data_IF_960722961625
#
_entry.id   IF_960722961625
#
_cell.length_a   1.000
_cell.length_b   1.000
_cell.length_c   1.000
_cell.angle_alpha   90.00
_cell.angle_beta   90.00
_cell.angle_gamma   90.00
#
_symmetry.space_group_name_H-M   'P 1'
#
loop_
_entity.id
_entity.type
_entity.pdbx_description
1 polymer ?
#
# COMPACT_ATOMS: atom_id res chain seq x y z
N UNK A 1 -11.23 -4.12 -59.48
CA UNK A 1 -11.11 -3.32 -58.52
C UNK A 1 -11.36 -4.71 -57.07
N UNK A 2 -10.37 -4.98 -56.67
CA UNK A 2 -10.52 -5.44 -55.34
C UNK A 2 -9.97 -5.10 -54.51
N UNK A 3 -10.02 -5.50 -53.07
CA UNK A 3 -9.44 -5.47 -51.60
C UNK A 3 -9.83 -4.16 -51.09
N UNK A 4 -11.13 -3.38 -50.82
CA UNK A 4 -11.40 -3.03 -49.43
C UNK A 4 -11.94 -3.97 -48.66
N UNK A 5 -11.16 -4.32 -47.96
CA UNK A 5 -11.12 -5.73 -46.83
C UNK A 5 -10.83 -4.82 -45.47
N UNK A 6 -11.22 -3.81 -45.75
CA UNK A 6 -11.27 -2.90 -44.07
C UNK A 6 -10.81 -3.71 -42.93
N UNK A 7 -9.59 -3.34 -42.99
CA UNK A 7 -9.10 -4.48 -41.09
C UNK A 7 -10.23 -4.73 -40.06
N UNK A 8 -10.79 -5.64 -40.11
CA UNK A 8 -11.98 -5.67 -38.97
C UNK A 8 -10.85 -5.50 -37.79
N UNK A 9 -10.96 -4.73 -37.36
CA UNK A 9 -11.08 -4.50 -35.72
C UNK A 9 -10.96 -5.18 -34.84
N UNK A 10 -9.36 -5.03 -34.71
CA UNK A 10 -9.16 -5.65 -33.37
C UNK A 10 -9.27 -4.21 -32.39
N UNK A 11 -10.29 -4.02 -32.30
CA UNK A 11 -10.42 -3.01 -30.65
C UNK A 11 -9.69 -4.02 -29.94
N UNK A 12 -8.81 -4.46 -29.33
CA UNK A 12 -8.31 -5.09 -28.24
C UNK A 12 -8.93 -3.57 -27.25
N UNK A 13 -10.26 -3.87 -26.64
CA UNK A 13 -10.36 -2.57 -25.17
C UNK A 13 -9.63 -3.32 -23.94
N UNK A 14 -8.85 -2.37 -24.25
CA UNK A 14 -7.39 -2.83 -22.60
C UNK A 14 -8.62 -1.82 -21.95
N UNK A 15 -9.39 -2.81 -21.41
CA UNK A 15 -10.32 -2.11 -19.84
C UNK A 15 -8.97 -1.77 -19.11
N UNK A 16 -8.70 -0.49 -18.80
CA UNK A 16 -7.57 0.13 -18.04
C UNK A 16 -8.59 0.22 -16.83
N UNK A 17 -8.18 -0.96 -16.24
CA UNK A 17 -8.98 -0.87 -14.69
C UNK A 17 -8.86 0.53 -13.79
N UNK A 18 -9.66 1.59 -14.11
CA UNK A 18 -9.17 3.12 -13.14
C UNK A 18 -8.78 2.07 -12.27
N UNK A 19 -7.34 2.55 -11.98
CA UNK A 19 -6.54 2.26 -10.66
C UNK A 19 -7.38 3.50 -9.55
N UNK A 20 -7.53 2.48 -8.54
CA UNK A 20 -7.76 3.52 -7.20
C UNK A 20 -6.59 4.22 -6.78
N UNK A 21 -7.33 4.98 -5.95
CA UNK A 21 -5.87 5.88 -5.12
C UNK A 21 -4.90 5.39 -4.57
N UNK A 22 -5.56 4.53 -4.26
CA UNK A 22 -4.37 3.56 -3.19
C UNK A 22 -3.79 2.72 -4.06
N UNK A 23 -3.74 2.72 -5.69
CA UNK A 23 -2.95 1.79 -6.45
C UNK A 23 -1.56 2.52 -6.64
N UNK A 24 -1.34 3.72 -6.29
CA UNK A 24 0.07 4.41 -6.08
C UNK A 24 0.80 3.84 -4.83
N UNK A 25 0.31 2.86 -3.51
CA UNK A 25 0.92 2.02 -2.82
C UNK A 25 1.71 0.46 -3.75
N UNK A 26 0.92 0.08 -4.38
CA UNK A 26 1.20 -0.80 -4.90
C UNK A 26 3.36 -0.91 -4.99
N UNK A 27 3.75 -1.82 -4.77
CA UNK A 27 4.92 -1.99 -4.63
C UNK A 27 6.18 -2.62 -3.84
N UNK A 28 7.11 -2.34 -3.62
CA UNK A 28 8.29 -2.72 -2.97
C UNK A 28 8.46 -1.88 -1.98
N UNK A 29 8.88 -1.96 -0.94
CA UNK A 29 9.31 -0.83 0.37
C UNK A 29 10.28 -1.37 1.65
N UNK A 30 11.25 -0.07 2.07
CA UNK A 30 12.24 -1.00 2.68
C UNK A 30 11.97 0.19 3.88
N UNK A 31 12.54 -0.17 4.82
CA UNK A 31 12.49 0.81 6.58
C UNK A 31 13.71 1.99 6.72
N UNK A 32 14.72 1.60 5.29
CA UNK A 32 15.95 2.66 5.33
C UNK A 32 15.98 2.81 3.97
N UNK A 33 17.06 3.99 3.64
CA UNK A 33 17.38 4.06 2.43
C UNK A 33 18.36 2.97 1.97
N UNK A 34 18.31 2.73 0.64
CA UNK A 34 19.56 1.61 0.14
C UNK A 34 19.49 -0.16 0.99
N UNK A 35 18.23 0.02 1.45
CA UNK A 35 17.88 -1.69 2.35
C UNK A 35 16.91 -2.04 1.42
N UNK A 36 17.18 -3.59 1.56
CA UNK A 36 16.44 -4.59 0.60
C UNK A 36 15.01 -4.26 1.37
N UNK A 37 13.94 -4.40 0.72
CA UNK A 37 12.55 -4.61 0.59
C UNK A 37 12.51 -5.75 1.66
N UNK A 38 10.97 -4.94 2.64
CA UNK A 38 10.95 -5.98 3.68
C UNK A 38 9.27 -6.18 3.98
N UNK A 39 8.92 -5.23 2.93
CA UNK A 39 7.33 -4.73 3.19
C UNK A 39 6.98 -5.42 1.16
N UNK A 40 5.86 -5.70 1.07
CA UNK A 40 5.30 -5.44 -0.53
C UNK A 40 3.50 -5.04 -0.04
N UNK A 41 3.49 -4.33 -1.27
CA UNK A 41 1.93 -4.14 -1.16
C UNK A 41 1.49 -4.45 -2.65
N UNK A 42 0.66 -5.47 -2.54
CA UNK A 42 -0.06 -6.54 -3.40
C UNK A 42 -1.08 -6.02 -3.85
N UNK A 43 -1.89 -6.75 -5.30
CA UNK A 43 -3.20 -6.78 -5.32
C UNK A 43 -3.53 -8.59 -5.95
N UNK A 44 -3.81 -8.93 -5.20
CA UNK A 44 -4.35 -10.04 -4.86
C UNK A 44 -6.08 -10.46 -5.13
N UNK A 45 -6.67 -11.16 -6.28
CA UNK A 45 -8.08 -10.92 -6.72
C UNK A 45 -8.52 -9.74 -6.67
N UNK A 46 -8.05 -8.58 -6.97
CA UNK A 46 -8.55 -7.19 -6.75
C UNK A 46 -8.24 -6.61 -5.48
N UNK A 47 -8.21 -7.36 -4.14
CA UNK A 47 -7.87 -6.72 -2.67
C UNK A 47 -6.41 -6.69 -2.76
N UNK A 48 -6.15 -5.55 -2.14
CA UNK A 48 -4.94 -5.11 -1.39
C UNK A 48 -4.43 -5.89 -0.22
N UNK A 49 -3.33 -6.70 -0.34
CA UNK A 49 -2.70 -7.57 0.16
C UNK A 49 -1.25 -6.93 0.66
N UNK A 50 -0.52 -7.46 1.83
CA UNK A 50 0.61 -7.01 2.53
C UNK A 50 1.63 -8.60 2.70
N UNK A 51 2.27 -8.58 2.23
CA UNK A 51 3.52 -9.51 2.27
C UNK A 51 4.77 -8.97 2.85
N UNK A 52 5.11 -9.65 3.55
CA UNK A 52 6.27 -9.16 5.21
C UNK A 52 7.38 -10.10 4.62
N UNK A 53 8.49 -9.66 4.02
CA UNK A 53 9.83 -10.33 4.49
C UNK A 53 10.37 -10.63 5.50
N UNK A 54 10.87 -12.08 5.71
CA UNK A 54 11.15 -12.52 7.16
C UNK A 54 12.22 -13.54 6.68
N UNK A 55 13.66 -13.15 7.36
CA UNK A 55 14.48 -13.67 7.11
C UNK A 55 15.05 -13.84 5.73
N UNK A 56 14.76 -12.55 4.94
CA UNK A 56 15.39 -12.65 3.37
C UNK A 56 14.32 -13.37 2.54
N UNK A 57 13.33 -13.83 3.49
CA UNK A 57 12.47 -14.00 2.37
C UNK A 57 11.28 -14.00 2.37
N UNK A 58 10.78 -13.91 1.26
CA UNK A 58 8.68 -13.45 0.96
C UNK A 58 7.57 -14.56 1.77
N UNK A 59 7.05 -14.22 2.80
CA UNK A 59 5.81 -14.62 3.44
C UNK A 59 4.93 -15.30 2.31
N UNK A 60 5.20 -16.82 2.55
CA UNK A 60 4.08 -17.29 1.88
C UNK A 60 2.53 -16.67 1.90
N UNK A 61 2.45 -16.57 2.99
CA UNK A 61 0.68 -15.81 3.56
C UNK A 61 1.45 -14.17 3.33
N UNK A 62 -0.08 -13.55 3.17
CA UNK A 62 -0.63 -12.22 3.24
C UNK A 62 -1.57 -11.81 4.03
N UNK A 63 -0.78 -10.36 4.59
CA UNK A 63 -2.18 -10.02 5.28
C UNK A 63 -3.11 -8.74 4.87
N UNK A 64 -4.89 -9.05 5.19
CA UNK A 64 -5.21 -8.15 4.02
C UNK A 64 -5.09 -6.57 4.34
N UNK A 65 -4.74 -5.77 3.27
CA UNK A 65 -4.86 -4.28 3.48
C UNK A 65 -5.98 -4.02 3.19
N UNK A 66 -7.11 -3.25 3.50
CA UNK A 66 -8.23 -2.65 3.06
C UNK A 66 -7.90 -0.59 2.93
N UNK A 67 -8.69 -0.43 1.40
CA UNK A 67 -8.54 0.76 1.37
C UNK A 67 -9.61 1.50 2.75
N UNK A 68 -8.87 2.53 3.43
CA UNK A 68 -9.89 3.89 4.26
C UNK A 68 -10.36 4.39 3.22
N UNK A 69 -12.04 4.95 2.87
CA UNK A 69 -12.09 5.90 1.91
C UNK A 69 -11.68 7.26 2.83
N UNK A 70 -11.60 8.33 1.79
CA UNK A 70 -11.09 9.54 2.89
C UNK A 70 -12.60 10.13 3.48
N UNK A 71 -12.08 10.44 5.07
CA UNK A 71 -13.93 11.31 5.31
C UNK A 71 -14.07 12.20 4.03
N UNK A 72 -15.33 12.31 3.49
CA UNK A 72 -16.33 13.36 2.70
C UNK A 72 -16.13 15.05 3.51
N UNK A 73 -15.88 15.07 4.35
CA UNK A 73 -16.15 15.83 5.68
C UNK A 73 -14.84 16.50 5.44
N UNK A 74 -14.04 15.99 5.47
CA UNK A 74 -12.38 16.26 5.73
C UNK A 74 -11.86 16.10 7.42
N UNK A 75 -12.94 15.65 8.25
CA UNK A 75 -12.83 15.77 9.54
C UNK A 75 -11.76 14.80 10.47
N UNK A 76 -11.09 13.48 9.48
CA UNK A 76 -9.87 12.82 10.02
C UNK A 76 -8.50 13.28 10.28
N UNK A 77 -8.75 14.93 9.57
CA UNK A 77 -7.55 15.06 9.68
C UNK A 77 -6.44 15.25 9.33
N UNK A 78 -6.60 14.11 7.64
CA UNK A 78 -5.56 12.91 6.99
C UNK A 78 -5.09 14.24 5.83
N UNK A 79 -3.77 14.20 5.61
CA UNK A 79 -3.84 14.93 4.37
C UNK A 79 -4.27 14.74 3.41
N UNK A 80 -4.58 16.00 2.50
CA UNK A 80 -5.22 15.95 1.38
C UNK A 80 -4.34 15.50 -0.09
N UNK A 81 -5.52 14.39 -0.62
CA UNK A 81 -5.02 13.59 -1.18
C UNK A 81 -4.16 12.24 -1.33
N UNK A 82 -3.92 11.97 0.40
CA UNK A 82 -3.73 10.56 1.30
C UNK A 82 -4.89 9.64 0.70
N UNK A 83 -3.70 8.49 0.42
CA UNK A 83 -4.24 7.26 0.37
C UNK A 83 -4.04 6.59 1.75
N UNK A 84 -4.89 5.89 2.35
CA UNK A 84 -4.70 5.25 3.19
C UNK A 84 -5.02 3.51 3.20
N UNK A 85 -4.20 2.99 3.31
CA UNK A 85 -4.81 1.15 3.82
C UNK A 85 -4.85 0.84 5.10
N UNK A 86 -6.07 0.35 5.54
CA UNK A 86 -6.36 -0.46 7.12
C UNK A 86 -5.58 -1.82 7.01
N UNK A 87 -4.41 -2.04 8.07
CA UNK A 87 -3.24 -3.03 7.99
C UNK A 87 -3.63 -3.57 9.63
N UNK A 88 -3.44 -4.69 9.93
CA UNK A 88 -3.35 -5.90 10.94
C UNK A 88 -2.61 -4.57 12.16
N UNK A 89 -3.07 -4.11 12.89
CA UNK A 89 -1.97 -3.14 14.12
C UNK A 89 -1.18 -1.66 13.42
N UNK A 90 -2.04 -1.53 12.36
CA UNK A 90 -1.77 0.06 11.79
C UNK A 90 -2.52 0.96 10.59
N UNK A 91 -1.67 1.35 10.49
CA UNK A 91 -2.18 1.92 8.81
C UNK A 91 -1.04 1.96 8.06
N UNK A 92 -1.14 2.19 6.46
CA UNK A 92 -0.45 2.32 5.49
C UNK A 92 -0.77 3.45 4.67
N UNK A 93 0.01 4.16 4.73
CA UNK A 93 -0.22 5.84 4.54
C UNK A 93 0.42 6.22 3.26
N UNK A 94 0.29 6.73 2.04
CA UNK A 94 0.49 7.29 0.95
C UNK A 94 0.44 9.16 0.93
N UNK A 95 1.02 9.72 1.52
CA UNK A 95 0.80 10.92 1.34
C UNK A 95 1.80 12.02 0.55
N UNK A 96 1.63 13.54 0.25
CA UNK A 96 2.54 14.04 -0.17
C UNK A 96 4.22 14.04 0.92
N UNK A 97 4.86 14.35 0.09
CA UNK A 97 6.46 14.77 0.79
C UNK A 97 6.13 16.33 1.88
N UNK A 98 6.05 15.78 2.94
CA UNK A 98 6.55 17.32 3.38
C UNK A 98 4.89 17.16 4.45
N UNK A 99 4.02 16.75 4.10
CA UNK A 99 2.72 16.56 4.90
C UNK A 99 2.85 16.09 6.42
N UNK A 100 2.28 16.68 7.87
CA UNK A 100 1.84 16.52 8.63
C UNK A 100 1.78 15.36 9.25
N UNK A 101 1.94 14.28 10.07
CA UNK A 101 1.35 13.30 10.85
C UNK A 101 2.16 13.45 12.22
N UNK A 102 1.09 12.35 13.10
CA UNK A 102 1.15 12.62 14.62
C UNK A 102 1.91 11.24 15.06
N UNK A 103 2.59 11.24 15.71
CA UNK A 103 3.22 9.84 16.62
C UNK A 103 3.27 10.33 18.23
N UNK A 104 2.83 9.67 18.99
CA UNK A 104 3.25 9.22 20.30
C UNK A 104 4.63 9.81 20.80
N UNK A 105 4.49 11.25 22.00
CA UNK A 105 6.15 11.68 22.48
C UNK A 105 6.72 10.25 23.20
N UNK A 106 7.85 10.45 22.84
CA UNK A 106 9.09 9.75 22.83
C UNK A 106 9.12 10.16 24.61
N UNK A 107 8.81 11.57 24.71
CA UNK A 107 9.03 12.13 26.22
C UNK A 107 8.03 11.91 27.12
N UNK A 108 7.04 11.02 26.44
CA UNK A 108 5.88 10.45 27.71
C UNK A 108 4.79 11.18 27.76
N UNK A 109 4.69 12.57 27.34
CA UNK A 109 3.52 13.32 27.23
C UNK A 109 2.91 13.42 25.92
N UNK A 110 2.01 12.93 25.50
CA UNK A 110 1.34 13.28 24.53
C UNK A 110 1.02 13.02 22.85
N UNK A 111 1.37 14.07 22.02
CA UNK A 111 1.69 13.44 20.22
C UNK A 111 2.57 14.51 20.29
N UNK A 112 3.63 14.02 19.24
CA UNK A 112 4.30 14.68 18.14
C UNK A 112 4.31 14.83 17.07
N UNK A 113 3.96 16.28 16.12
CA UNK A 113 3.92 16.03 15.00
C UNK A 113 4.89 15.79 14.06
N UNK A 114 5.50 15.56 12.66
CA UNK A 114 6.36 14.87 12.32
C UNK A 114 6.29 15.15 10.93
N UNK A 115 6.83 15.45 9.88
CA UNK A 115 5.94 15.80 8.58
C UNK A 115 7.14 14.73 7.88
N UNK A 116 6.55 14.11 6.93
CA UNK A 116 6.89 12.30 5.78
C UNK A 116 8.17 13.39 5.17
N UNK A 117 9.04 12.26 5.04
CA UNK A 117 10.13 12.87 3.96
C UNK A 117 9.75 11.95 2.90
N UNK A 118 9.59 10.82 2.92
CA UNK A 118 9.23 9.67 1.83
C UNK A 118 7.91 10.19 1.07
N UNK A 119 7.26 10.50 1.88
CA UNK A 119 5.59 10.09 1.30
C UNK A 119 4.94 8.39 1.45
N UNK A 120 5.18 7.87 2.33
CA UNK A 120 4.71 6.76 2.43
C UNK A 120 4.66 6.35 3.89
N UNK A 121 4.63 6.48 4.79
CA UNK A 121 4.67 6.12 6.20
C UNK A 121 3.65 4.48 6.81
N UNK A 122 4.66 4.11 7.21
CA UNK A 122 3.80 3.01 8.13
C UNK A 122 3.46 3.86 10.07
N UNK A 123 2.36 3.72 9.90
CA UNK A 123 1.65 3.82 11.49
C UNK A 123 1.49 2.57 12.37
N UNK A 124 2.20 2.40 13.24
CA UNK A 124 1.78 1.29 14.04
C UNK A 124 1.12 1.68 15.27
N UNK A 125 -0.15 1.30 15.89
CA UNK A 125 -0.56 1.21 17.07
C UNK A 125 -0.44 -0.04 18.36
N UNK A 126 0.13 0.31 19.20
CA UNK A 126 -0.39 -0.18 20.32
C UNK A 126 -0.66 0.25 21.47
N UNK A 127 -2.15 -0.44 21.79
CA UNK A 127 -2.80 0.26 22.81
C UNK A 127 -2.86 1.71 22.68
N UNK A 128 -1.93 2.26 23.26
CA UNK A 128 -2.35 4.02 23.16
C UNK A 128 -1.11 4.87 22.32
N UNK A 129 -0.40 4.01 22.24
CA UNK A 129 0.78 4.34 21.45
C UNK A 129 0.89 4.12 19.25
N UNK A 130 1.44 5.48 18.80
CA UNK A 130 1.13 5.34 17.95
C UNK A 130 2.99 5.86 17.05
N UNK A 131 3.45 4.45 16.66
CA UNK A 131 4.74 5.15 16.33
C UNK A 131 5.10 5.02 14.80
N UNK A 132 5.53 5.96 13.95
CA UNK A 132 5.60 6.06 12.43
C UNK A 132 7.04 5.79 12.35
N UNK A 133 7.06 4.76 11.18
CA UNK A 133 8.11 4.78 9.99
C UNK A 133 8.08 4.99 9.03
N UNK A 134 8.72 5.74 8.23
CA UNK A 134 8.69 5.98 7.00
C UNK A 134 9.63 4.83 6.03
N UNK A 135 8.73 4.67 4.79
CA UNK A 135 9.01 3.48 4.40
C UNK A 135 9.74 4.38 2.99
N UNK A 136 10.55 3.51 2.42
CA UNK A 136 11.89 3.61 1.34
C UNK A 136 10.94 2.68 0.14
N UNK A 137 10.44 3.60 -0.99
CA UNK A 137 10.19 2.42 -2.02
C UNK A 137 11.67 2.25 -2.98
N UNK A 138 11.02 0.83 -3.14
CA UNK A 138 12.42 -0.12 -3.60
C UNK A 138 12.08 -0.91 -4.81
N UNK A 139 13.20 -0.55 -6.14
CA UNK A 139 12.60 -1.61 -7.15
C UNK A 139 12.41 -2.62 -7.15
N UNK A 140 11.19 -3.20 -7.31
CA UNK A 140 10.81 -4.57 -7.32
C UNK A 140 11.62 -5.54 -7.50
N UNK A 141 11.79 -6.66 -6.79
CA UNK A 141 13.00 -7.43 -7.19
C UNK A 141 12.15 -9.38 -7.01
N UNK A 142 12.23 -9.89 -7.62
CA UNK A 142 12.12 -11.28 -7.43
C UNK A 142 10.57 -11.65 -7.13
N UNK A 143 9.60 -12.22 -7.93
CA UNK A 143 8.22 -12.70 -8.33
C UNK A 143 8.27 -13.09 -6.25
N UNK A 144 6.38 -12.75 -6.16
CA UNK A 144 5.87 -12.89 -4.98
C UNK A 144 5.62 -14.60 -4.85
N UNK A 145 6.06 -15.58 -3.69
CA UNK A 145 5.20 -16.76 -3.38
C UNK A 145 3.86 -16.58 -4.11
N UNK A 146 3.60 -17.95 -4.83
CA UNK A 146 2.06 -17.80 -5.32
C UNK A 146 1.21 -17.93 -3.32
N UNK A 147 0.09 -17.17 -3.88
CA UNK A 147 -0.45 -17.06 -2.71
C UNK A 147 -0.96 -18.45 -2.08
N UNK A 148 -0.60 -19.43 -1.40
CA UNK A 148 -1.82 -20.34 -0.92
C UNK A 148 -3.34 -20.36 -1.73
N UNK A 149 -3.04 -21.17 -2.19
CA UNK A 149 -4.99 -21.66 -3.08
C UNK A 149 -6.06 -21.63 -1.37
N UNK A 150 -6.67 -20.49 -1.48
CA UNK A 150 -7.24 -20.71 -0.09
C UNK A 150 -8.53 -21.90 -0.64
N UNK A 151 -8.13 -22.66 0.43
CA UNK A 151 -9.15 -23.89 0.20
C UNK A 151 -10.49 -23.35 0.31
N UNK A 152 -11.03 -23.87 -0.85
CA UNK A 152 -12.58 -23.76 -0.84
C UNK A 152 -13.62 -24.68 -0.22
N UNK A 153 -13.49 -23.68 0.89
CA UNK A 153 -14.50 -24.53 1.98
C UNK A 153 -16.00 -24.73 1.33
N UNK A 154 -16.18 -26.09 0.90
CA UNK A 154 -17.53 -26.63 0.58
C UNK A 154 -18.74 -26.32 0.87
N UNK A 155 -20.04 -25.50 0.41
CA UNK A 155 -21.03 -25.56 0.36
C UNK A 155 -21.24 -25.46 1.87
#
# INVERSE_FOLDING_TARGET
>A
MPILLFCLLLFVSVSARAGGACDALLGDYAPAPDKPATLRVEKIGGEFALRVRDAGQWAAETEPAREDPPDPDGADGRPAGACVLMIPGGELIRMPVGAPYQVTSITGNGWTTKHSTTGVLLLSMQGFQVDGAELYPVARSGDSPASPAKAAVGR
#
